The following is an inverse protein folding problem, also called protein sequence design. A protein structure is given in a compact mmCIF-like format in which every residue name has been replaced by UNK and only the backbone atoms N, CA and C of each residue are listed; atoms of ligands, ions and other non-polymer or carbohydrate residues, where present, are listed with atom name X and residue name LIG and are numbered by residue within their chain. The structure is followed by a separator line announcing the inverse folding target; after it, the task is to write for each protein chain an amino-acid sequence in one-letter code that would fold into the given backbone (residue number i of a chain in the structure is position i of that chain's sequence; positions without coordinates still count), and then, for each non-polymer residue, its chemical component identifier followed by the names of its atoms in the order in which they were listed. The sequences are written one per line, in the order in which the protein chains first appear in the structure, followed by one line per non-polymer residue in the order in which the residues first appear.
data_IF_380007565604
#
_entry.id   IF_380007565604
#
_cell.length_a   1.000
_cell.length_b   1.000
_cell.length_c   1.000
_cell.angle_alpha   90.00
_cell.angle_beta   90.00
_cell.angle_gamma   90.00
#
_symmetry.space_group_name_H-M   'P 1'
#
loop_
_entity.id
_entity.type
_entity.pdbx_description
1 polymer ?
#
# COMPACT_ATOMS: atom_id res chain seq x y z
N UNK A 1 0.82 24.48 9.66
CA UNK A 1 1.01 23.25 9.10
C UNK A 1 0.71 22.55 10.76
N UNK A 2 -0.03 22.11 10.95
CA UNK A 2 -0.15 21.22 12.39
C UNK A 2 1.21 20.20 12.66
N UNK A 3 1.29 19.93 13.95
CA UNK A 3 2.26 19.06 14.23
C UNK A 3 2.44 17.73 13.25
N UNK A 4 1.06 17.29 13.18
CA UNK A 4 1.08 16.01 12.68
C UNK A 4 1.59 16.01 10.48
N UNK A 5 1.43 17.22 10.42
CA UNK A 5 1.47 17.03 8.89
C UNK A 5 3.07 17.17 9.02
N UNK A 6 3.56 18.25 9.34
CA UNK A 6 5.22 18.04 9.78
C UNK A 6 5.49 16.82 9.78
N UNK A 7 5.24 15.87 11.22
CA UNK A 7 6.10 14.64 11.52
C UNK A 7 5.47 13.72 10.15
N UNK A 8 4.31 13.74 9.66
CA UNK A 8 4.01 12.51 8.26
C UNK A 8 4.94 13.30 7.24
N UNK A 9 4.92 14.65 7.20
CA UNK A 9 6.34 14.57 5.72
C UNK A 9 7.73 14.05 6.01
N UNK A 10 7.71 14.70 7.30
CA UNK A 10 9.30 14.37 7.55
C UNK A 10 9.86 12.37 7.66
N UNK A 11 8.51 12.01 7.87
CA UNK A 11 8.42 10.18 7.74
C UNK A 11 8.26 9.88 6.37
N UNK A 12 7.46 10.77 5.26
CA UNK A 12 7.59 10.45 4.14
C UNK A 12 8.94 10.69 3.27
N UNK A 13 9.71 12.16 3.78
CA UNK A 13 10.97 11.95 3.25
C UNK A 13 11.97 10.98 3.60
N UNK A 14 11.78 10.44 4.92
CA UNK A 14 12.46 9.12 5.27
C UNK A 14 12.41 8.32 4.71
N UNK A 15 11.21 7.72 4.21
CA UNK A 15 10.80 6.34 3.63
C UNK A 15 11.48 6.22 2.24
N UNK A 16 11.94 4.92 2.16
CA UNK A 16 12.01 4.40 0.73
C UNK A 16 11.08 3.98 -0.35
N UNK A 17 9.87 4.38 0.23
CA UNK A 17 8.54 4.33 -0.16
C UNK A 17 7.71 5.68 -0.43
N UNK A 18 6.92 5.97 -1.76
CA UNK A 18 6.18 7.39 -1.74
C UNK A 18 4.77 6.99 -2.52
N UNK A 19 3.56 7.35 -2.20
CA UNK A 19 2.70 6.76 -2.70
C UNK A 19 2.70 7.28 -4.17
N UNK A 20 2.03 6.96 -5.14
CA UNK A 20 2.02 7.50 -6.67
C UNK A 20 0.40 7.09 -7.35
N UNK A 21 0.53 7.32 -8.29
CA UNK A 21 -0.47 7.09 -9.51
C UNK A 21 -0.47 6.01 -10.45
N UNK A 22 -1.34 4.87 -10.79
CA UNK A 22 -0.80 4.00 -11.79
C UNK A 22 -2.20 3.83 -12.53
N UNK A 23 -1.89 3.67 -13.54
CA UNK A 23 -2.65 3.32 -14.91
C UNK A 23 -2.24 1.77 -15.25
N UNK A 24 -2.63 0.74 -15.10
CA UNK A 24 -2.63 -0.60 -15.56
C UNK A 24 -2.20 -0.79 -16.84
N UNK A 25 -1.63 -1.09 -17.69
CA UNK A 25 -1.18 -1.62 -18.40
C UNK A 25 -2.12 -3.20 -19.02
N UNK A 26 -1.88 -3.27 -20.08
CA UNK A 26 -2.83 -4.90 -20.87
C UNK A 26 -1.84 -6.04 -19.87
N UNK A 27 -0.64 -5.96 -19.71
CA UNK A 27 -0.10 -7.32 -19.23
C UNK A 27 -0.34 -7.13 -17.70
N UNK A 28 -0.36 -6.25 -17.17
CA UNK A 28 -1.42 -6.47 -15.81
C UNK A 28 -2.69 -6.41 -16.06
N UNK A 29 -3.63 -6.04 -16.63
CA UNK A 29 -4.98 -6.55 -16.70
C UNK A 29 -5.22 -8.20 -16.96
N UNK A 30 -4.51 -8.87 -17.99
CA UNK A 30 -4.55 -9.98 -18.63
C UNK A 30 -3.46 -10.93 -17.60
N UNK A 31 -2.64 -10.51 -16.33
CA UNK A 31 -1.79 -11.47 -15.91
C UNK A 31 -2.64 -11.48 -14.47
N UNK A 32 -1.54 -12.84 -14.10
CA UNK A 32 -1.84 -13.62 -12.72
C UNK A 32 -1.09 -12.93 -11.94
N UNK A 33 -1.59 -12.49 -10.51
CA UNK A 33 -1.27 -11.45 -9.54
C UNK A 33 -1.46 -12.07 -8.05
N UNK A 34 -0.16 -12.03 -7.06
CA UNK A 34 0.11 -11.89 -5.94
C UNK A 34 -0.99 -11.14 -5.12
N UNK A 35 -1.71 -11.35 -4.39
CA UNK A 35 -2.57 -10.37 -3.69
C UNK A 35 -2.93 -10.33 -2.60
N UNK A 36 -3.29 -9.28 -1.39
CA UNK A 36 -3.43 -9.53 -0.09
C UNK A 36 -5.01 -9.17 -0.28
N UNK A 37 -6.08 -10.15 0.03
CA UNK A 37 -7.67 -10.05 0.42
C UNK A 37 -7.94 -9.80 1.40
N UNK A 38 -9.18 -9.20 1.83
CA UNK A 38 -9.63 -9.04 2.93
C UNK A 38 -11.56 -9.61 2.63
N UNK A 39 -11.82 -10.72 2.91
CA UNK A 39 -12.78 -12.13 2.82
C UNK A 39 -12.06 -12.80 1.49
N UNK A 40 -13.01 -12.08 0.44
CA UNK A 40 -12.62 -12.36 -1.22
C UNK A 40 -12.73 -11.22 -1.82
N UNK A 41 -12.21 -10.07 -1.28
CA UNK A 41 -12.41 -8.50 -2.08
C UNK A 41 -10.15 -8.56 -2.34
N UNK A 42 -10.08 -8.35 -3.12
CA UNK A 42 -8.29 -8.38 -3.53
C UNK A 42 -8.16 -6.65 -2.89
N UNK A 43 -7.14 -6.47 -2.13
CA UNK A 43 -6.73 -5.00 -1.91
C UNK A 43 -5.45 -4.61 -2.03
N UNK A 44 -4.60 -5.04 -2.35
CA UNK A 44 -2.94 -4.77 -2.84
C UNK A 44 -2.67 -5.66 -3.38
N UNK A 45 -2.22 -5.49 -4.91
CA UNK A 45 -1.41 -6.12 -5.61
C UNK A 45 -0.34 -5.72 -5.54
N UNK A 46 0.69 -7.16 -5.10
CA UNK A 46 2.03 -7.17 -4.71
C UNK A 46 3.21 -7.19 -6.06
N UNK A 47 2.47 -7.83 -6.95
CA UNK A 47 3.05 -8.32 -8.07
C UNK A 47 2.84 -9.26 -8.74
N UNK A 48 3.52 -10.08 -9.85
CA UNK A 48 3.04 -11.45 -10.85
C UNK A 48 3.15 -12.45 -10.02
N UNK A 49 1.64 -13.20 -10.27
CA UNK A 49 2.26 -14.95 -9.64
C UNK A 49 3.36 -15.69 -9.74
N UNK A 50 4.13 -15.16 -10.41
CA UNK A 50 5.51 -16.09 -10.32
C UNK A 50 6.29 -15.47 -9.68
N UNK A 51 6.51 -14.10 -9.08
CA UNK A 51 7.77 -13.58 -8.60
C UNK A 51 7.27 -14.04 -6.87
N UNK A 52 8.37 -14.81 -6.62
CA UNK A 52 8.61 -15.83 -4.83
C UNK A 52 8.67 -14.29 -4.15
N UNK A 53 9.34 -12.99 -4.28
CA UNK A 53 9.21 -12.12 -3.48
C UNK A 53 7.92 -11.57 -3.05
N UNK A 54 7.19 -11.25 -4.51
CA UNK A 54 5.59 -10.57 -4.39
C UNK A 54 4.26 -11.75 -3.64
N UNK A 55 4.99 -13.07 -3.35
CA UNK A 55 4.44 -14.04 -2.48
C UNK A 55 4.75 -13.74 -1.35
N UNK A 56 6.00 -13.53 -0.88
CA UNK A 56 6.38 -13.45 0.24
C UNK A 56 6.14 -11.79 1.29
N UNK A 57 5.88 -10.62 0.56
CA UNK A 57 5.41 -9.82 0.85
C UNK A 57 3.77 -9.43 1.34
N UNK A 58 3.31 -10.63 0.42
CA UNK A 58 1.82 -10.54 0.62
C UNK A 58 1.32 -11.26 1.50
N UNK A 59 2.35 -12.25 1.89
CA UNK A 59 1.95 -13.10 2.87
C UNK A 59 2.40 -12.38 4.29
N UNK A 60 3.72 -12.00 4.40
CA UNK A 60 3.44 -10.59 5.66
C UNK A 60 2.55 -10.08 5.97
N UNK A 61 2.41 -9.26 4.79
CA UNK A 61 1.34 -7.68 4.78
C UNK A 61 -0.14 -8.50 5.33
N UNK A 62 -0.29 -9.58 5.04
CA UNK A 62 -1.43 -10.18 5.61
C UNK A 62 -1.47 -10.44 6.75
N UNK A 63 -0.21 -10.43 7.67
CA UNK A 63 0.25 -11.22 8.99
C UNK A 63 0.43 -9.91 9.87
N UNK A 64 0.69 -8.84 9.31
CA UNK A 64 0.95 -7.91 10.08
C UNK A 64 0.20 -6.64 10.38
N UNK A 65 -0.21 -6.86 12.07
CA UNK A 65 -1.22 -5.89 12.90
C UNK A 65 -1.51 -4.87 12.57
N UNK A 66 -0.65 -4.04 12.03
CA UNK A 66 -1.13 -3.04 11.45
C UNK A 66 -1.75 -2.90 10.50
N UNK A 67 -1.26 -3.73 9.33
CA UNK A 67 -2.40 -3.47 8.28
C UNK A 67 -3.62 -4.46 8.51
N UNK A 68 -4.26 -5.32 9.61
CA UNK A 68 -5.05 -6.07 9.83
C UNK A 68 -5.70 -5.07 10.43
N UNK A 69 -4.96 -4.15 11.68
CA UNK A 69 -5.96 -2.99 12.24
C UNK A 69 -6.71 -2.04 10.93
N UNK A 70 -5.58 -1.23 9.97
CA UNK A 70 -6.24 -0.77 8.74
C UNK A 70 -7.48 -0.83 7.90
N UNK A 71 -7.34 -2.06 7.90
CA UNK A 71 -8.56 -3.21 6.92
C UNK A 71 -10.09 -3.02 7.54
N UNK A 72 -9.38 -3.27 9.64
CA UNK A 72 -10.93 -2.74 9.93
C UNK A 72 -10.90 -1.38 9.90
N UNK A 73 -10.43 -0.39 10.24
CA UNK A 73 -10.84 0.69 10.13
C UNK A 73 -11.14 1.34 8.53
N UNK A 74 -10.90 0.74 7.25
CA UNK A 74 -11.60 0.94 6.31
C UNK A 74 -12.85 0.09 6.23
N UNK A 75 -13.59 -0.57 7.22
CA UNK A 75 -14.80 -0.87 7.53
C UNK A 75 -14.46 -1.82 6.24
N UNK A 76 -13.75 -2.78 5.62
CA UNK A 76 -13.64 -4.14 4.81
C UNK A 76 -13.72 -5.15 5.75
N UNK A 77 -14.75 -5.97 5.34
CA UNK A 77 -15.38 -7.03 6.21
C UNK A 77 -14.56 -8.61 5.72
N UNK A 78 -13.85 -9.22 6.63
CA UNK A 78 -13.53 -10.46 6.32
C UNK A 78 -12.38 -10.84 6.84
N UNK A 79 -11.94 -12.06 6.97
CA UNK A 79 -10.17 -12.72 7.12
C UNK A 79 -9.42 -11.71 6.01
N UNK A 80 -7.95 -11.46 7.06
CA UNK A 80 -7.07 -10.69 5.45
C UNK A 80 -6.13 -11.94 5.41
N UNK A 81 -5.77 -12.29 4.63
CA UNK A 81 -5.26 -13.16 3.94
C UNK A 81 -4.38 -13.19 2.25
N UNK A 82 -3.24 -13.91 1.94
CA UNK A 82 -2.55 -13.87 0.60
C UNK A 82 -3.31 -14.62 -0.34
N UNK A 83 -2.85 -14.57 -1.42
CA UNK A 83 -3.68 -15.43 -2.66
C UNK A 83 -3.24 -14.89 -3.61
N UNK A 84 -3.63 -15.42 -4.90
CA UNK A 84 -3.40 -15.04 -6.05
C UNK A 84 -4.78 -14.70 -7.08
N UNK A 85 -4.89 -13.70 -7.55
CA UNK A 85 -6.22 -13.39 -8.32
C UNK A 85 -5.62 -12.91 -10.05
N UNK A 86 -6.74 -13.66 -10.87
CA UNK A 86 -6.65 -13.62 -12.34
C UNK A 86 -6.72 -11.94 -12.65
N UNK A 87 -6.15 -11.29 -12.99
CA UNK A 87 -6.21 -9.75 -13.86
C UNK A 87 -7.59 -9.32 -14.03
N UNK A 88 -8.15 -10.29 -14.72
CA UNK A 88 -9.38 -9.84 -16.03
C UNK A 88 -10.49 -9.96 -15.08
N UNK A 89 -10.24 -10.56 -13.95
CA UNK A 89 -11.38 -10.54 -12.67
C UNK A 89 -11.55 -9.45 -11.99
N UNK A 90 -10.84 -8.18 -12.00
CA UNK A 90 -10.53 -7.34 -11.59
C UNK A 90 -11.11 -6.30 -12.45
N UNK A 91 -12.39 -5.50 -11.87
CA UNK A 91 -12.84 -4.32 -12.63
C UNK A 91 -12.15 -2.71 -12.53
N UNK A 92 -11.15 -3.18 -13.77
CA UNK A 92 -10.58 -2.17 -13.70
C UNK A 92 -10.60 -0.54 -13.64
N UNK A 93 -10.25 0.85 -13.00
CA UNK A 93 -10.17 1.96 -13.35
C UNK A 93 -9.25 2.35 -14.45
N UNK A 94 -9.30 3.65 -14.68
CA UNK A 94 -7.96 4.33 -15.29
C UNK A 94 -7.04 4.50 -14.40
N UNK A 95 -6.82 4.71 -13.19
CA UNK A 95 -5.98 5.23 -12.34
C UNK A 95 -5.95 4.38 -11.24
N UNK A 96 -5.18 4.02 -10.47
CA UNK A 96 -5.07 3.69 -9.00
C UNK A 96 -3.85 4.01 -8.12
N UNK A 97 -4.36 4.33 -7.12
CA UNK A 97 -3.27 4.54 -5.68
C UNK A 97 -2.09 3.62 -5.86
N UNK A 98 -1.01 4.14 -5.78
CA UNK A 98 0.02 2.97 -6.26
C UNK A 98 1.16 3.28 -4.59
N UNK A 99 2.46 2.07 -4.38
CA UNK A 99 3.27 2.45 -3.81
C UNK A 99 4.20 2.01 -4.79
N UNK A 100 5.26 3.08 -4.68
CA UNK A 100 6.63 3.64 -5.51
C UNK A 100 7.48 3.22 -4.61
N UNK A 101 8.56 3.23 -5.47
CA UNK A 101 10.21 3.33 -4.96
C UNK A 101 10.41 4.64 -4.96
N UNK A 102 10.97 5.14 -3.58
CA UNK A 102 11.33 6.67 -3.69
C UNK A 102 13.20 6.31 -3.39
N UNK A 103 13.97 7.44 -3.10
CA UNK A 103 14.71 7.82 -2.33
C UNK A 103 14.67 8.55 -1.24
N UNK A 104 15.28 7.87 -0.32
CA UNK A 104 15.05 8.84 1.25
C UNK A 104 15.69 10.06 1.19
N UNK A 105 15.52 10.51 1.85
CA UNK A 105 16.12 12.36 1.60
C UNK A 105 14.89 13.25 1.03
N UNK A 106 13.93 12.56 0.38
CA UNK A 106 12.94 13.51 -0.32
C UNK A 106 11.96 12.97 -0.33
N UNK A 107 11.10 14.18 -0.44
CA UNK A 107 9.71 13.88 -0.81
C UNK A 107 9.04 13.84 -2.23
N UNK A 108 8.87 12.29 -2.21
CA UNK A 108 8.18 12.78 -3.92
C UNK A 108 6.42 13.06 -3.78
N UNK A 109 6.22 13.53 -4.84
CA UNK A 109 5.16 14.14 -5.06
C UNK A 109 4.00 13.45 -5.55
N UNK A 110 4.32 11.94 -5.85
CA UNK A 110 4.00 10.76 -7.06
C UNK A 110 4.80 11.27 -8.04
N UNK A 111 4.91 9.94 -8.97
CA UNK A 111 5.22 9.83 -10.45
C UNK A 111 6.12 8.88 -10.20
N UNK A 112 6.88 9.45 -11.38
CA UNK A 112 7.92 7.62 -12.19
C UNK A 112 8.72 7.43 -11.15
N UNK A 113 8.26 6.48 -10.89
CA UNK A 113 8.79 5.36 -9.78
C UNK A 113 8.97 3.47 -10.13
N UNK A 114 9.90 3.17 -9.62
CA UNK A 114 9.37 1.81 -9.54
C UNK A 114 8.43 0.98 -9.37
N UNK A 115 7.61 0.60 -9.54
CA UNK A 115 6.39 0.14 -9.29
C UNK A 115 6.08 -1.03 -8.03
N UNK A 116 6.13 -1.00 -6.81
CA UNK A 116 6.04 -1.88 -5.78
C UNK A 116 4.77 -2.60 -5.54
N UNK A 117 3.51 -2.18 -5.29
CA UNK A 117 2.36 -2.20 -4.93
C UNK A 117 1.48 -1.95 -5.87
N UNK A 118 0.01 -2.36 -6.06
CA UNK A 118 -1.30 -1.26 -6.59
C UNK A 118 -2.22 -1.37 -5.55
N UNK A 119 -2.82 -0.45 -4.61
CA UNK A 119 -3.94 -0.04 -3.93
C UNK A 119 -5.33 -0.62 -4.19
N UNK A 120 -5.85 -1.28 -4.45
CA UNK A 120 -7.32 -1.28 -5.48
C UNK A 120 -8.15 -0.95 -4.34
N UNK A 121 -8.05 -0.68 -2.98
CA UNK A 121 -9.00 0.18 -2.04
C UNK A 121 -8.83 1.54 -2.80
N UNK A 122 -8.03 1.84 -2.93
CA UNK A 122 -8.03 3.47 -3.90
C UNK A 122 -7.64 4.19 -2.26
N UNK A 123 -7.54 3.79 -1.11
CA UNK A 123 -7.48 4.12 0.06
C UNK A 123 -6.03 4.80 0.17
N UNK A 124 -6.00 6.12 0.05
CA UNK A 124 -5.02 7.64 0.42
C UNK A 124 -3.98 7.15 1.56
N UNK A 125 -4.90 7.13 2.48
CA UNK A 125 -4.42 6.97 4.12
C UNK A 125 -3.76 5.52 4.22
N UNK A 126 -4.70 4.22 3.35
CA UNK A 126 -4.18 2.70 3.43
C UNK A 126 -2.69 3.48 2.58
N UNK A 127 -2.15 3.83 1.31
CA UNK A 127 -1.01 4.46 0.74
C UNK A 127 -0.32 4.95 1.56
N UNK A 128 -0.55 5.63 2.53
CA UNK A 128 0.09 6.64 3.30
C UNK A 128 0.73 5.60 4.37
N UNK A 129 0.06 5.09 5.30
CA UNK A 129 0.02 4.18 6.09
C UNK A 129 1.62 3.22 5.71
N UNK A 130 1.18 2.63 4.33
CA UNK A 130 2.65 1.21 3.84
C UNK A 130 3.98 2.48 3.84
N UNK A 131 3.74 3.41 3.10
CA UNK A 131 4.91 4.37 3.20
C UNK A 131 5.32 4.78 4.38
N UNK A 132 4.81 5.18 5.25
CA UNK A 132 5.44 5.64 6.36
C UNK A 132 5.60 4.89 8.01
N UNK A 133 4.82 3.79 7.84
CA UNK A 133 5.11 2.45 9.02
C UNK A 133 5.96 1.82 8.74
N UNK A 134 6.95 1.51 10.25
CA UNK A 134 7.85 0.73 10.01
C UNK A 134 7.93 -0.54 9.43
N UNK A 135 6.73 -1.39 9.98
CA UNK A 135 6.71 -2.84 10.12
C UNK A 135 6.22 -2.70 8.79
N UNK A 136 5.66 -1.78 8.01
CA UNK A 136 4.75 -2.06 6.74
C UNK A 136 5.81 -1.43 5.60
N UNK A 137 6.46 -1.02 5.81
CA UNK A 137 7.68 -0.52 4.71
C UNK A 137 8.26 -0.79 4.65
N UNK A 138 9.38 -2.13 5.65
CA UNK A 138 9.98 -2.85 5.85
C UNK A 138 9.70 -4.18 5.01
N UNK A 139 8.20 -4.28 4.68
CA UNK A 139 8.17 -5.35 4.28
C UNK A 139 8.44 -5.30 2.38
N UNK A 140 8.50 -4.41 1.98
CA UNK A 140 8.50 -4.20 0.50
C UNK A 140 9.94 -3.89 0.33
N UNK A 141 10.66 -3.09 1.46
CA UNK A 141 12.20 -2.47 0.95
C UNK A 141 12.93 -2.69 2.91
N UNK A 142 13.20 -4.04 2.86
CA UNK A 142 14.18 -4.50 4.27
C UNK A 142 15.29 -3.01 4.43
N UNK A 143 15.78 -2.26 3.67
CA UNK A 143 16.53 -1.30 3.82
C UNK A 143 15.98 -0.09 3.84
N UNK A 144 15.04 0.24 4.32
CA UNK A 144 14.10 1.00 4.62
C UNK A 144 14.27 1.41 5.92
N UNK A 145 14.49 3.14 5.86
CA UNK A 145 15.41 3.55 7.01
C UNK A 145 13.94 3.52 8.56
N UNK A 146 14.37 3.31 9.63
CA UNK A 146 13.34 4.01 10.78
C UNK A 146 12.17 4.81 10.73
N UNK A 147 11.27 4.03 10.73
CA UNK A 147 10.26 5.25 10.34
C UNK A 147 9.25 5.02 12.26
N UNK A 148 7.61 5.18 11.96
CA UNK A 148 6.92 5.12 13.46
C UNK A 148 5.64 3.98 13.10
N UNK A 149 5.61 3.43 14.05
CA UNK A 149 3.91 2.51 13.44
C UNK A 149 2.76 3.13 14.48
N UNK A 150 3.47 4.33 14.68
CA UNK A 150 2.34 4.96 16.05
C UNK A 150 1.19 5.85 15.41
N UNK A 151 1.52 6.76 14.78
CA UNK A 151 1.26 8.05 14.39
C UNK A 151 -0.11 7.86 12.78
N UNK A 152 0.71 7.00 12.04
CA UNK A 152 0.05 6.97 10.87
C UNK A 152 -1.31 5.99 10.81
N UNK A 153 -1.38 5.30 11.66
CA UNK A 153 -2.82 4.73 11.95
C UNK A 153 -4.12 6.06 12.34
N UNK A 154 -3.54 6.87 13.15
CA UNK A 154 -4.34 8.19 13.09
C UNK A 154 -4.53 9.12 12.05
N UNK A 155 -3.59 9.36 11.19
CA UNK A 155 -4.09 9.46 9.44
C UNK A 155 -4.82 8.63 8.51
N UNK A 156 -5.00 7.23 8.87
CA UNK A 156 -6.23 6.84 7.86
C UNK A 156 -7.21 6.90 8.68
N UNK A 157 -7.56 7.24 9.90
CA UNK A 157 -8.76 7.35 10.22
C UNK A 157 -9.64 8.91 9.65
N UNK A 158 -8.60 10.28 9.95
CA UNK A 158 -8.77 11.19 9.42
C UNK A 158 -9.19 11.00 8.04
N UNK A 159 -8.27 10.56 7.31
CA UNK A 159 -8.46 10.33 5.72
C UNK A 159 -10.30 10.04 5.37
N UNK A 160 -10.71 9.08 5.71
CA UNK A 160 -11.67 8.05 5.79
C UNK A 160 -12.78 8.83 5.74
N UNK A 161 -12.85 10.10 6.93
CA UNK A 161 -13.57 10.88 7.28
C UNK A 161 -14.06 12.02 6.10
N UNK A 162 -13.02 12.28 5.59
CA UNK A 162 -13.34 13.58 4.53
C UNK A 162 -14.08 13.25 3.28
N UNK A 163 -14.42 12.08 3.20
CA UNK A 163 -15.33 11.35 2.00
C UNK A 163 -16.78 11.57 2.14
N UNK A 164 -17.63 12.48 2.96
CA UNK A 164 -18.49 11.79 3.66
C UNK A 164 -19.36 12.78 3.53
#
# INVERSE_FOLDING_TARGET
MNIYQVMLTELLKTSTLTRGKYSPSDSVKNGHHVAVFVGHVPVILCGPASCKKSHTEAYRLSQEPAFQKAMSELKLSGKVSSGTVFGAEIDWQDEYEAILKSKSGVSEAGGEGELIAINLSQSLGLSTLICVNDSLAKIFDSQCPRLQDGIAIALLAESHMSNK
#
